data_IF_561781284711
#
_entry.id   IF_561781284711
#
_cell.length_a   1.000
_cell.length_b   1.000
_cell.length_c   1.000
_cell.angle_alpha   90.00
_cell.angle_beta   90.00
_cell.angle_gamma   90.00
#
_symmetry.space_group_name_H-M   'P 1'
#
loop_
_entity.id
_entity.type
_entity.pdbx_description
1 polymer ?
#
# COMPACT_ATOMS: atom_id res chain seq x y z
N UNK A 1 18.09 15.19 -30.41
CA UNK A 1 17.10 16.11 -29.37
C UNK A 1 15.31 15.32 -29.62
N UNK A 2 15.25 14.24 -29.97
CA UNK A 2 14.10 14.24 -29.83
C UNK A 2 14.01 12.51 -29.16
N UNK A 3 14.73 12.03 -28.49
CA UNK A 3 14.43 10.69 -27.07
C UNK A 3 14.28 11.51 -25.53
N UNK A 4 14.99 12.80 -25.65
CA UNK A 4 14.62 13.19 -24.41
C UNK A 4 13.56 13.70 -23.95
N UNK A 5 12.93 14.43 -24.75
CA UNK A 5 11.16 14.23 -24.28
C UNK A 5 10.28 12.94 -23.92
N UNK A 6 10.51 11.83 -24.89
CA UNK A 6 9.64 10.44 -24.36
C UNK A 6 10.28 9.76 -23.26
N UNK A 7 11.25 10.31 -22.35
CA UNK A 7 11.59 9.85 -21.64
C UNK A 7 10.91 10.65 -20.52
N UNK A 8 9.95 10.84 -20.28
CA UNK A 8 9.21 12.06 -19.37
C UNK A 8 9.22 10.54 -18.47
N UNK A 9 9.86 10.69 -17.75
CA UNK A 9 9.76 9.24 -16.07
C UNK A 9 8.27 8.86 -16.10
N UNK A 10 7.55 7.77 -16.06
CA UNK A 10 6.44 7.40 -16.32
C UNK A 10 6.41 7.84 -15.19
N UNK A 11 6.74 7.83 -13.99
CA UNK A 11 7.12 8.36 -12.63
C UNK A 11 6.38 9.79 -12.40
N UNK A 12 7.10 10.72 -13.17
CA UNK A 12 6.97 12.18 -13.46
C UNK A 12 5.17 11.80 -13.97
N UNK A 13 4.74 10.73 -14.63
CA UNK A 13 3.29 10.68 -14.93
C UNK A 13 2.29 10.46 -13.75
N UNK A 14 2.76 9.55 -12.91
CA UNK A 14 2.12 8.42 -11.94
C UNK A 14 2.54 8.58 -10.73
N UNK A 15 3.47 9.15 -9.98
CA UNK A 15 3.93 9.94 -9.29
C UNK A 15 3.04 10.54 -8.49
N UNK A 16 2.72 10.25 -7.31
CA UNK A 16 1.56 11.39 -6.47
C UNK A 16 2.58 12.76 -6.09
N UNK A 17 2.39 13.61 -6.95
CA UNK A 17 3.44 15.04 -6.94
C UNK A 17 2.98 15.19 -5.05
N UNK A 18 2.20 14.69 -4.20
CA UNK A 18 1.44 14.38 -3.30
C UNK A 18 2.68 13.43 -2.08
N UNK A 19 3.77 14.47 -1.17
CA UNK A 19 4.60 13.14 -0.79
C UNK A 19 3.37 12.63 0.58
N UNK A 20 2.38 13.35 0.85
CA UNK A 20 1.50 12.99 1.86
C UNK A 20 0.10 11.76 1.35
N UNK A 21 0.25 11.48 -0.02
CA UNK A 21 -0.19 10.80 -0.24
C UNK A 21 0.03 9.72 -0.39
N UNK A 22 1.53 9.50 -0.50
CA UNK A 22 2.61 8.18 -0.07
C UNK A 22 2.34 8.12 1.29
N UNK A 23 2.38 8.74 2.09
CA UNK A 23 2.92 8.85 3.16
C UNK A 23 0.55 8.13 4.05
N UNK A 24 -0.43 8.62 3.19
CA UNK A 24 -1.11 8.03 3.84
C UNK A 24 -1.45 6.79 3.51
N UNK A 25 -1.10 6.52 2.10
CA UNK A 25 -0.97 5.25 1.91
C UNK A 25 -0.52 4.21 2.30
N UNK A 26 1.03 4.72 2.66
CA UNK A 26 1.21 3.51 3.86
C UNK A 26 0.84 3.19 5.40
N UNK A 27 0.72 4.25 5.37
CA UNK A 27 0.10 4.67 7.10
C UNK A 27 -1.36 3.70 7.18
N UNK A 28 -2.27 3.98 6.07
CA UNK A 28 -3.34 2.85 5.58
C UNK A 28 -3.06 2.09 5.12
N UNK A 29 -2.06 1.41 4.51
CA UNK A 29 -1.85 0.09 4.31
C UNK A 29 -1.56 -0.61 5.75
N UNK A 30 -0.28 -0.23 6.38
CA UNK A 30 -0.03 -0.65 7.61
C UNK A 30 -0.76 -1.03 8.50
N UNK A 31 -1.65 -0.19 9.02
CA UNK A 31 -2.83 0.43 10.14
C UNK A 31 -4.16 -0.72 9.26
N UNK A 32 -4.44 -0.97 8.34
CA UNK A 32 -5.43 -1.77 7.59
C UNK A 32 -4.84 -3.45 7.41
N UNK A 33 -3.80 -3.56 6.70
CA UNK A 33 -2.94 -4.80 7.03
C UNK A 33 -2.96 -5.53 8.93
N UNK A 34 -2.49 -4.65 9.74
CA UNK A 34 -2.19 -5.10 10.98
C UNK A 34 -3.81 -5.43 11.34
N UNK A 35 -5.09 -4.30 11.41
CA UNK A 35 -5.85 -4.47 11.76
C UNK A 35 -6.39 -5.69 11.14
N UNK A 36 -6.44 -6.17 9.53
CA UNK A 36 -6.48 -7.25 9.35
C UNK A 36 -6.14 -8.99 9.25
N UNK A 37 -4.79 -8.49 10.15
CA UNK A 37 -4.42 -10.03 10.61
C UNK A 37 -5.09 -9.63 11.94
N UNK A 38 -5.30 -8.35 13.19
CA UNK A 38 -5.44 -8.95 14.86
C UNK A 38 -7.14 -9.51 14.48
N UNK A 39 -7.82 -9.11 13.75
CA UNK A 39 -8.94 -9.90 13.46
C UNK A 39 -8.90 -11.25 12.73
N UNK A 40 -7.88 -11.65 11.96
CA UNK A 40 -7.93 -12.94 11.15
C UNK A 40 -7.64 -14.06 12.75
N UNK A 41 -6.49 -13.20 13.84
CA UNK A 41 -5.97 -14.13 14.70
C UNK A 41 -7.22 -14.26 15.86
N UNK A 42 -7.79 -13.11 15.68
CA UNK A 42 -9.03 -13.18 16.52
C UNK A 42 -10.25 -14.34 16.33
N UNK A 43 -10.39 -14.16 14.87
CA UNK A 43 -11.12 -15.51 14.29
C UNK A 43 -10.22 -16.63 14.56
N UNK A 44 -10.38 -17.36 15.60
CA UNK A 44 -9.97 -18.59 15.77
C UNK A 44 -11.04 -19.26 14.93
N UNK A 45 -10.23 -20.19 13.73
CA UNK A 45 -10.39 -20.67 13.43
C UNK A 45 -10.60 -22.01 14.58
N UNK A 46 -12.14 -22.56 15.15
CA UNK A 46 -12.28 -23.41 16.55
C UNK A 46 -11.78 -25.04 15.67
N UNK A 47 -10.36 -24.93 15.85
CA UNK A 47 -9.75 -26.29 15.91
C UNK A 47 -10.21 -26.53 17.36
N UNK A 48 -11.51 -26.84 17.25
CA UNK A 48 -12.00 -27.23 18.40
C UNK A 48 -10.65 -28.58 19.43
N UNK A 49 -10.89 -28.46 20.93
CA UNK A 49 -10.02 -29.25 21.76
C UNK A 49 -9.76 -30.84 21.06
N UNK A 50 -8.68 -31.09 20.79
CA UNK A 50 -8.09 -32.36 20.42
C UNK A 50 -8.13 -33.00 21.84
#
# INVERSE_FOLDING_TARGET
>A
MAIATTMRPLVSLTLPERGAARLATQLFLALAGTLLLTLSAKTKVVLGPV
#
